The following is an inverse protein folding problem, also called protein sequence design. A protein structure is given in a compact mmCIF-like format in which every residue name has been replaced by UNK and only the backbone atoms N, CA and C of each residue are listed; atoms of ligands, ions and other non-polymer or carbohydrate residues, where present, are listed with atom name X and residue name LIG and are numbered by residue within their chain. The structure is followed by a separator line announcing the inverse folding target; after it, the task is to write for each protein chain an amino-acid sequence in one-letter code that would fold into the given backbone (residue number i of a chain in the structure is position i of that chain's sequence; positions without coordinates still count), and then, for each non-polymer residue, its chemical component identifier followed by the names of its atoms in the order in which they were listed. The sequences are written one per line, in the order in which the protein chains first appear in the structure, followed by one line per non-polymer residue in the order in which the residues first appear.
data_IF_055337455696
#
_entry.id   IF_055337455696
#
_cell.length_a   1.000
_cell.length_b   1.000
_cell.length_c   1.000
_cell.angle_alpha   90.00
_cell.angle_beta   90.00
_cell.angle_gamma   90.00
#
_symmetry.space_group_name_H-M   'P 1'
#
loop_
_entity.id
_entity.type
_entity.pdbx_description
1 polymer ?
#
# COMPACT_ATOMS: atom_id res chain seq x y z
N UNK A 1 -20.57 49.04 49.34
CA UNK A 1 -19.69 48.58 47.75
C UNK A 1 -18.43 47.49 49.47
N UNK A 2 -18.63 46.68 49.16
CA UNK A 2 -17.40 45.45 50.04
C UNK A 2 -16.39 45.39 49.00
N UNK A 3 -15.33 45.66 49.48
CA UNK A 3 -14.13 45.10 48.81
C UNK A 3 -13.15 44.69 50.24
N UNK A 4 -13.32 43.70 50.86
CA UNK A 4 -12.10 43.47 51.97
C UNK A 4 -10.80 42.31 51.13
N UNK A 5 -9.98 42.92 51.67
CA UNK A 5 -8.46 42.59 51.50
C UNK A 5 -8.47 41.10 51.53
N UNK A 6 -7.71 40.70 50.70
CA UNK A 6 -7.04 39.03 50.85
C UNK A 6 -6.42 38.38 52.38
N UNK A 7 -6.72 37.33 52.70
CA UNK A 7 -5.44 36.97 53.32
C UNK A 7 -4.98 35.84 52.31
N UNK A 8 -3.41 35.21 52.78
CA UNK A 8 -2.96 34.54 52.44
C UNK A 8 -3.04 32.55 52.88
N UNK A 9 -2.98 32.25 52.62
CA UNK A 9 -3.04 30.94 52.26
C UNK A 9 -1.46 30.08 51.83
N UNK A 10 -0.91 30.00 52.52
CA UNK A 10 -0.08 28.53 53.36
C UNK A 10 0.03 26.98 52.00
N UNK A 11 1.02 27.15 51.92
CA UNK A 11 1.21 26.23 51.19
C UNK A 11 1.36 24.76 51.92
N UNK A 12 0.78 23.92 51.86
CA UNK A 12 0.62 22.32 52.53
C UNK A 12 0.99 21.33 51.31
N UNK A 13 2.37 20.60 52.42
CA UNK A 13 3.02 19.79 51.44
C UNK A 13 2.55 18.62 51.39
N UNK A 14 3.18 18.00 50.58
CA UNK A 14 2.82 16.62 49.97
C UNK A 14 2.86 15.37 50.98
N UNK A 15 1.65 14.47 51.14
CA UNK A 15 1.66 13.25 51.69
C UNK A 15 2.01 12.19 50.56
N UNK A 16 3.11 11.50 50.63
CA UNK A 16 3.93 9.99 50.14
C UNK A 16 3.41 8.91 50.87
N UNK A 17 3.58 7.62 50.29
CA UNK A 17 2.50 6.90 49.70
C UNK A 17 2.30 5.64 50.68
N UNK A 18 1.40 4.48 50.80
CA UNK A 18 1.02 3.79 51.45
C UNK A 18 0.16 3.72 52.00
N UNK A 19 -1.60 3.18 51.86
CA UNK A 19 -2.46 2.09 52.20
C UNK A 19 -3.79 3.22 51.57
N UNK A 20 -4.36 1.84 51.13
CA UNK A 20 -5.46 1.12 50.94
C UNK A 20 -6.44 0.93 49.55
N UNK A 21 -7.26 0.29 49.41
CA UNK A 21 -7.40 -1.14 49.74
C UNK A 21 -7.67 -2.13 49.02
N UNK A 22 -8.14 -3.29 49.29
CA UNK A 22 -8.46 -4.52 48.01
C UNK A 22 -9.60 -3.65 48.03
N UNK A 23 -10.43 -3.72 46.35
CA UNK A 23 -11.72 -4.02 46.01
C UNK A 23 -11.62 -4.13 44.92
N UNK A 24 -12.62 -5.58 45.40
CA UNK A 24 -12.64 -6.29 44.20
C UNK A 24 -13.78 -5.96 43.30
N UNK A 25 -13.64 -5.51 42.33
CA UNK A 25 -14.79 -5.29 41.53
C UNK A 25 -14.83 -5.64 39.68
N UNK A 26 -15.51 -6.33 39.23
CA UNK A 26 -15.76 -6.90 37.99
C UNK A 26 -14.94 -6.89 36.89
N UNK A 27 -14.54 -8.33 36.72
CA UNK A 27 -13.95 -8.86 35.65
C UNK A 27 -14.63 -7.79 34.08
N UNK A 28 -13.76 -7.20 33.24
CA UNK A 28 -13.48 -6.75 32.24
C UNK A 28 -12.61 -7.79 31.77
N UNK A 29 -12.94 -8.65 31.29
CA UNK A 29 -11.70 -9.58 29.80
C UNK A 29 -11.54 -8.41 29.13
N UNK A 30 -10.31 -8.03 28.54
CA UNK A 30 -10.22 -7.34 27.39
C UNK A 30 -10.08 -8.41 26.29
N UNK A 31 -11.44 -8.25 25.53
CA UNK A 31 -11.20 -8.91 24.40
C UNK A 31 -10.24 -9.18 23.62
N UNK A 32 -9.42 -10.75 23.55
CA UNK A 32 -7.97 -10.67 23.17
C UNK A 32 -8.55 -10.41 21.53
N UNK A 33 -8.51 -9.21 20.60
CA UNK A 33 -7.97 -9.15 19.25
C UNK A 33 -7.20 -10.22 19.08
N UNK A 34 -7.95 -11.34 18.52
CA UNK A 34 -7.59 -12.17 17.70
C UNK A 34 -6.51 -11.45 16.90
N UNK A 35 -4.99 -11.43 16.71
CA UNK A 35 -4.30 -11.03 15.85
C UNK A 35 -5.11 -11.57 14.34
N UNK A 36 -5.73 -10.97 13.50
CA UNK A 36 -5.99 -11.30 11.90
C UNK A 36 -5.15 -11.60 11.48
N UNK A 37 -4.91 -13.14 11.01
CA UNK A 37 -3.87 -13.38 9.95
C UNK A 37 -3.31 -12.32 9.20
N UNK A 38 -2.20 -11.70 9.48
CA UNK A 38 -1.94 -10.61 8.40
C UNK A 38 -1.61 -11.27 7.02
N UNK A 39 -2.12 -11.53 5.94
CA UNK A 39 -2.08 -11.52 4.45
C UNK A 39 -0.18 -11.05 4.29
N UNK A 40 0.66 -12.20 3.76
CA UNK A 40 1.34 -11.43 3.51
C UNK A 40 1.40 -10.95 1.99
N UNK A 41 0.12 -10.83 1.23
CA UNK A 41 0.14 -10.10 0.25
C UNK A 41 0.04 -8.32 0.84
N UNK A 42 -0.37 -8.32 1.72
CA UNK A 42 -0.38 -7.03 2.27
C UNK A 42 0.83 -6.33 2.86
N UNK A 43 1.98 -6.74 3.15
CA UNK A 43 3.72 -6.60 3.56
C UNK A 43 3.96 -6.57 2.14
N UNK A 44 3.41 -7.24 0.89
CA UNK A 44 4.25 -7.31 -0.25
C UNK A 44 3.49 -5.62 -0.97
N UNK A 45 2.61 -5.28 -1.00
CA UNK A 45 2.13 -3.97 -1.48
C UNK A 45 2.94 -2.79 -0.67
N UNK A 46 3.05 -2.66 1.14
CA UNK A 46 3.39 -1.81 1.05
C UNK A 46 4.67 -1.65 1.29
N UNK A 47 5.79 -2.80 1.13
CA UNK A 47 7.24 -2.65 0.75
C UNK A 47 7.83 -2.47 -1.07
N UNK A 48 6.52 -2.43 -1.95
CA UNK A 48 6.58 -1.88 -2.89
C UNK A 48 6.42 -0.41 -3.04
N UNK A 49 5.91 0.41 -1.90
CA UNK A 49 6.33 1.94 -2.09
C UNK A 49 7.33 1.88 -1.31
N UNK A 50 8.72 1.68 -1.17
CA UNK A 50 9.74 2.09 -1.04
C UNK A 50 10.16 3.15 -1.78
N UNK A 51 10.71 3.80 -1.01
CA UNK A 51 11.30 5.25 -1.74
C UNK A 51 12.23 5.14 -3.06
N UNK A 52 12.55 5.86 -3.98
CA UNK A 52 13.30 5.10 -4.93
C UNK A 52 14.75 5.16 -4.03
N UNK A 53 15.93 4.77 -4.40
CA UNK A 53 17.20 4.67 -3.78
C UNK A 53 18.00 4.46 -5.33
N UNK A 54 19.10 4.87 -5.28
CA UNK A 54 20.00 5.90 -6.28
C UNK A 54 20.27 4.44 -6.99
N UNK A 55 20.15 3.43 -6.25
CA UNK A 55 20.38 2.10 -7.83
C UNK A 55 19.34 2.04 -8.44
N UNK A 56 18.18 1.98 -7.97
CA UNK A 56 16.90 1.81 -8.83
C UNK A 56 16.94 2.93 -9.83
N UNK A 57 17.06 4.07 -9.64
CA UNK A 57 17.63 5.10 -10.60
C UNK A 57 18.20 4.94 -11.81
N UNK A 58 19.14 4.18 -11.37
CA UNK A 58 20.35 3.82 -12.25
C UNK A 58 20.17 2.57 -13.12
N UNK A 59 19.05 2.00 -12.79
CA UNK A 59 18.62 0.12 -13.06
C UNK A 59 17.46 1.21 -14.31
N UNK A 60 16.63 2.01 -13.94
CA UNK A 60 15.34 2.38 -14.65
C UNK A 60 16.21 3.68 -15.87
N UNK A 61 17.03 3.81 -15.86
CA UNK A 61 18.23 5.02 -16.70
C UNK A 61 18.53 3.71 -17.43
N UNK A 62 19.70 2.84 -17.39
CA UNK A 62 19.87 1.54 -18.16
C UNK A 62 19.26 1.23 -19.14
N UNK A 63 18.08 0.37 -18.37
CA UNK A 63 17.02 -0.06 -19.32
C UNK A 63 16.32 1.14 -20.30
N UNK A 64 16.14 2.46 -20.08
CA UNK A 64 16.18 3.31 -21.30
C UNK A 64 16.74 3.50 -21.99
N UNK A 65 18.52 3.63 -21.47
CA UNK A 65 19.16 3.74 -22.55
C UNK A 65 19.54 2.46 -23.28
N UNK A 66 19.30 1.09 -23.03
CA UNK A 66 19.31 -0.26 -23.56
C UNK A 66 18.29 -0.18 -24.41
N UNK A 67 16.60 0.08 -23.97
CA UNK A 67 16.19 0.55 -25.34
C UNK A 67 16.27 1.69 -26.51
N UNK A 68 17.11 2.49 -26.48
CA UNK A 68 17.30 3.60 -27.39
C UNK A 68 17.73 5.03 -27.30
N UNK A 69 17.26 5.41 -25.51
CA UNK A 69 16.99 6.08 -25.44
C UNK A 69 18.64 7.02 -25.47
N UNK A 70 18.68 8.35 -25.82
CA UNK A 70 19.61 8.94 -25.79
C UNK A 70 19.59 9.90 -24.28
N UNK A 71 20.94 10.26 -23.68
CA UNK A 71 20.92 11.15 -22.60
C UNK A 71 20.52 12.73 -23.19
N UNK A 72 20.08 13.58 -22.44
CA UNK A 72 19.43 15.14 -23.40
C UNK A 72 20.93 15.79 -23.49
N UNK A 73 21.31 16.23 -24.24
CA UNK A 73 22.75 17.13 -24.66
C UNK A 73 23.09 18.49 -23.68
N UNK A 74 21.91 18.82 -22.78
CA UNK A 74 21.92 19.71 -21.47
C UNK A 74 22.29 19.17 -20.17
N UNK A 75 22.72 17.68 -20.26
CA UNK A 75 23.08 17.42 -19.04
C UNK A 75 24.59 16.76 -19.16
N UNK A 76 25.53 16.73 -18.71
CA UNK A 76 26.48 16.18 -18.43
C UNK A 76 26.99 14.36 -18.51
N UNK A 77 27.33 13.55 -19.19
CA UNK A 77 27.13 12.50 -18.68
C UNK A 77 27.57 12.10 -17.03
N UNK A 78 28.45 12.66 -16.65
CA UNK A 78 29.56 12.03 -15.73
C UNK A 78 28.60 12.10 -14.31
N UNK A 79 26.96 13.13 -14.21
CA UNK A 79 26.30 13.75 -13.39
C UNK A 79 24.76 13.22 -13.71
N UNK A 80 24.99 12.82 -15.02
CA UNK A 80 23.26 12.14 -14.99
C UNK A 80 22.50 11.76 -13.73
N UNK A 81 23.15 10.27 -13.30
CA UNK A 81 22.20 9.05 -11.83
C UNK A 81 21.67 10.50 -11.24
N UNK A 82 23.07 11.57 -10.58
CA UNK A 82 23.01 12.12 -9.68
C UNK A 82 21.58 13.24 -9.79
N UNK A 83 21.60 14.05 -10.80
CA UNK A 83 20.35 14.59 -11.19
C UNK A 83 19.39 14.36 -11.56
N UNK A 84 19.46 12.84 -11.83
CA UNK A 84 17.79 12.16 -12.16
C UNK A 84 17.95 11.66 -10.75
N UNK A 85 18.77 11.02 -9.81
CA UNK A 85 17.90 10.58 -8.22
C UNK A 85 17.61 11.47 -7.43
N UNK A 86 18.40 12.97 -7.80
CA UNK A 86 17.73 14.58 -6.85
C UNK A 86 16.28 14.85 -7.20
N UNK A 87 16.13 14.55 -8.68
CA UNK A 87 14.84 15.50 -9.07
C UNK A 87 13.64 13.81 -8.80
N UNK A 88 13.77 12.64 -8.56
CA UNK A 88 12.80 11.48 -8.37
C UNK A 88 13.12 11.21 -7.10
N UNK A 89 13.80 11.36 -6.07
CA UNK A 89 13.75 11.06 -4.55
C UNK A 89 12.70 11.90 -4.12
N UNK A 90 12.46 10.52 -2.86
CA UNK A 90 10.88 10.79 -2.54
C UNK A 90 9.91 9.81 -3.50
N UNK A 91 10.03 9.47 -4.49
CA UNK A 91 9.16 9.14 -5.35
C UNK A 91 9.12 7.26 -5.05
N UNK A 92 7.76 6.98 -5.32
CA UNK A 92 8.41 4.95 -5.24
C UNK A 92 8.51 4.30 -6.35
N UNK A 93 9.38 3.81 -5.99
CA UNK A 93 10.09 3.15 -7.03
C UNK A 93 9.58 2.12 -8.01
N UNK A 94 8.03 1.37 -7.53
CA UNK A 94 7.01 0.70 -8.56
C UNK A 94 6.73 1.89 -9.38
N UNK A 95 6.29 2.82 -9.33
CA UNK A 95 6.34 3.82 -10.55
C UNK A 95 6.80 4.13 -11.07
N UNK A 96 8.42 4.71 -11.20
CA UNK A 96 9.36 4.69 -11.53
C UNK A 96 9.68 3.57 -13.03
N UNK A 97 9.41 2.02 -12.40
CA UNK A 97 9.84 0.74 -13.25
C UNK A 97 8.36 1.01 -14.52
N UNK A 98 7.13 1.25 -13.36
CA UNK A 98 5.96 1.49 -14.33
C UNK A 98 5.82 2.45 -15.56
N UNK A 99 6.23 3.70 -15.11
CA UNK A 99 6.73 4.44 -16.24
C UNK A 99 7.93 4.58 -17.10
N UNK A 100 8.87 3.78 -16.30
CA UNK A 100 10.09 3.36 -17.86
C UNK A 100 9.70 2.32 -18.39
N UNK A 101 8.78 1.22 -18.55
CA UNK A 101 8.34 0.17 -19.10
C UNK A 101 7.24 1.30 -20.00
N UNK A 102 6.49 1.99 -19.65
CA UNK A 102 5.64 2.80 -20.42
C UNK A 102 6.10 3.39 -21.75
N UNK A 103 7.19 4.48 -21.14
CA UNK A 103 8.23 4.81 -22.40
C UNK A 103 9.05 3.80 -23.19
N UNK A 104 9.48 2.71 -22.44
CA UNK A 104 10.03 1.65 -23.67
C UNK A 104 8.97 1.25 -24.58
N UNK A 105 7.62 1.02 -24.26
CA UNK A 105 6.20 0.22 -25.05
C UNK A 105 5.26 1.90 -25.96
N UNK A 106 6.10 2.78 -25.49
CA UNK A 106 5.48 4.02 -26.46
C UNK A 106 3.91 4.28 -26.00
N UNK A 107 3.44 4.04 -24.70
CA UNK A 107 2.71 3.92 -24.31
C UNK A 107 2.07 5.47 -23.57
N UNK A 108 2.61 6.07 -22.92
CA UNK A 108 3.99 7.50 -23.24
C UNK A 108 3.44 8.30 -24.20
N UNK A 109 2.84 9.61 -24.32
CA UNK A 109 2.98 10.14 -25.26
C UNK A 109 4.54 10.51 -25.77
N UNK A 110 4.80 10.08 -27.14
CA UNK A 110 6.58 10.10 -26.73
C UNK A 110 7.56 11.21 -26.76
N UNK A 111 8.44 11.41 -25.95
CA UNK A 111 9.14 12.35 -26.16
C UNK A 111 9.46 12.39 -27.68
N UNK A 112 9.55 13.38 -28.10
CA UNK A 112 9.44 13.73 -29.94
C UNK A 112 10.97 13.14 -30.85
N UNK A 113 11.47 13.06 -29.91
CA UNK A 113 12.96 12.48 -30.24
C UNK A 113 14.22 11.61 -29.72
N UNK A 114 13.53 10.78 -29.31
CA UNK A 114 13.94 9.18 -28.88
C UNK A 114 14.65 9.97 -27.56
N UNK A 115 15.36 11.09 -26.90
CA UNK A 115 15.84 11.25 -25.83
C UNK A 115 14.70 11.19 -24.71
N UNK A 116 15.87 10.69 -23.31
CA UNK A 116 15.23 10.69 -22.20
C UNK A 116 14.59 12.02 -21.77
N UNK A 117 13.23 11.66 -20.89
CA UNK A 117 12.83 13.22 -20.20
C UNK A 117 13.48 13.79 -19.82
N UNK A 118 13.22 14.71 -19.51
CA UNK A 118 13.85 15.56 -18.42
C UNK A 118 13.91 15.46 -17.38
N UNK A 119 15.02 15.63 -16.67
CA UNK A 119 14.59 15.28 -14.72
C UNK A 119 13.09 16.06 -14.53
N UNK A 120 12.87 17.25 -14.02
CA UNK A 120 11.56 17.23 -14.10
C UNK A 120 10.03 16.85 -14.60
N UNK A 121 10.46 16.69 -15.77
CA UNK A 121 9.27 16.06 -16.87
C UNK A 121 8.87 14.67 -16.45
N UNK A 122 10.83 13.78 -15.96
CA UNK A 122 10.36 12.45 -15.51
C UNK A 122 9.27 12.35 -14.32
N UNK A 123 10.10 13.16 -13.24
CA UNK A 123 9.39 13.50 -11.96
C UNK A 123 8.02 13.76 -11.45
N UNK A 124 7.21 14.14 -12.54
CA UNK A 124 6.03 14.78 -13.24
C UNK A 124 5.58 13.42 -14.00
N UNK A 125 5.80 12.72 -14.64
CA UNK A 125 5.03 11.25 -15.08
C UNK A 125 5.47 10.35 -13.77
N UNK A 126 6.37 10.23 -13.25
CA UNK A 126 6.23 9.18 -11.72
C UNK A 126 5.03 9.54 -10.99
N UNK A 127 5.24 11.23 -10.90
CA UNK A 127 4.46 11.48 -10.06
C UNK A 127 2.75 11.56 -10.11
N UNK A 128 2.68 11.50 -11.65
CA UNK A 128 1.44 11.20 -12.44
C UNK A 128 1.16 9.50 -11.90
N UNK A 129 1.91 8.86 -12.22
CA UNK A 129 1.77 7.20 -11.73
C UNK A 129 1.22 6.86 -10.62
N UNK A 130 2.26 7.50 -9.29
CA UNK A 130 2.36 7.20 -7.91
C UNK A 130 0.64 7.46 -7.74
N UNK A 131 0.02 9.00 -8.40
CA UNK A 131 -0.94 9.01 -7.83
C UNK A 131 -2.22 8.39 -8.47
N UNK A 132 -1.84 7.07 -9.50
CA UNK A 132 -2.78 6.39 -10.07
C UNK A 132 -2.81 5.12 -9.39
N UNK A 133 -1.35 4.57 -8.89
CA UNK A 133 -1.19 3.71 -8.10
C UNK A 133 -1.80 3.30 -6.85
N UNK A 134 -2.07 5.01 -6.24
CA UNK A 134 -2.41 4.78 -5.02
C UNK A 134 -4.11 5.35 -4.99
N UNK A 135 -4.72 5.47 -5.99
CA UNK A 135 -6.07 5.27 -6.36
C UNK A 135 -6.45 3.93 -6.79
N UNK A 136 -5.94 3.13 -7.53
CA UNK A 136 -5.87 1.58 -8.00
C UNK A 136 -5.73 1.20 -6.36
N UNK A 137 -5.33 1.47 -5.40
CA UNK A 137 -5.11 0.79 -4.13
C UNK A 137 -6.42 1.04 -3.63
N UNK A 138 -6.46 2.37 -3.52
CA UNK A 138 -7.17 2.67 -2.80
C UNK A 138 -9.08 1.57 -2.98
N UNK A 139 -9.50 2.28 -4.53
CA UNK A 139 -10.68 1.31 -4.81
C UNK A 139 -10.08 -0.31 -4.60
N UNK A 140 -9.16 -1.10 -4.76
CA UNK A 140 -8.95 -2.71 -4.05
C UNK A 140 -9.02 -2.55 -2.66
N UNK A 141 -8.72 -1.86 -1.52
CA UNK A 141 -9.36 -2.01 -0.54
C UNK A 141 -11.08 -1.68 -0.74
N UNK A 142 -11.47 -0.69 -0.92
CA UNK A 142 -12.96 -0.38 -1.07
C UNK A 142 -13.69 -1.71 -1.32
N UNK A 143 -13.32 -2.18 -2.94
CA UNK A 143 -13.92 -3.56 -3.09
C UNK A 143 -14.14 -4.80 -2.16
N UNK A 144 -12.53 -5.12 -1.30
CA UNK A 144 -12.24 -5.78 -0.90
C UNK A 144 -12.90 -6.21 0.72
N UNK A 145 -13.14 -4.74 1.18
CA UNK A 145 -14.25 -4.50 2.28
C UNK A 145 -15.42 -4.31 2.23
N UNK A 146 -16.06 -4.14 0.67
CA UNK A 146 -17.25 -4.14 0.69
C UNK A 146 -17.45 -5.44 -0.02
N UNK A 147 -16.64 -6.70 -0.24
CA UNK A 147 -16.96 -7.91 -0.19
C UNK A 147 -16.68 -8.49 0.97
N UNK A 148 -16.30 -8.16 1.57
CA UNK A 148 -15.87 -8.29 3.16
C UNK A 148 -17.33 -8.01 3.84
N UNK A 149 -18.15 -7.15 4.12
CA UNK A 149 -18.94 -6.60 4.47
C UNK A 149 -20.37 -7.51 3.61
N UNK A 150 -20.43 -7.92 2.41
CA UNK A 150 -21.55 -8.48 2.08
C UNK A 150 -21.38 -10.35 2.25
N UNK A 151 -20.42 -10.65 2.87
CA UNK A 151 -20.12 -11.77 3.40
C UNK A 151 -20.40 -12.06 4.60
N UNK A 152 -20.18 -11.24 5.15
CA UNK A 152 -20.46 -11.08 7.07
C UNK A 152 -22.04 -10.73 6.90
N UNK A 153 -23.25 -10.21 5.93
CA UNK A 153 -24.11 -10.06 6.18
C UNK A 153 -24.57 -11.18 5.11
N UNK A 154 -24.27 -12.12 4.93
CA UNK A 154 -24.89 -13.10 4.25
C UNK A 154 -25.64 -14.49 5.15
N UNK A 155 -27.18 -14.26 4.58
CA UNK A 155 -27.62 -15.62 5.95
C UNK A 155 -26.58 -17.07 5.33
N UNK A 156 -26.91 -17.76 6.92
CA UNK A 156 -25.87 -19.04 6.34
C UNK A 156 -26.96 -19.75 5.98
N UNK A 157 -25.78 -20.65 5.10
CA UNK A 157 -26.33 -21.18 3.79
C UNK A 157 -26.95 -22.27 4.49
N UNK A 158 -28.21 -22.83 3.77
CA UNK A 158 -29.52 -24.15 4.48
C UNK A 158 -28.96 -25.26 3.67
N UNK A 159 -28.91 -26.45 4.42
CA UNK A 159 -28.48 -27.61 4.25
C UNK A 159 -28.52 -28.20 3.31
N UNK A 160 -30.13 -27.46 2.33
CA UNK A 160 -30.07 -27.84 1.13
C UNK A 160 -29.61 -27.56 -0.09
N UNK A 161 -29.10 -25.77 0.09
CA UNK A 161 -28.53 -25.00 -0.58
C UNK A 161 -26.92 -25.56 -0.70
N UNK A 162 -26.49 -26.02 0.67
CA UNK A 162 -25.45 -26.67 0.86
C UNK A 162 -24.97 -28.25 -0.08
N UNK A 163 -26.15 -28.88 0.07
CA UNK A 163 -26.38 -30.52 -0.63
C UNK A 163 -26.72 -30.25 -2.48
N UNK A 164 -27.39 -29.25 -2.47
CA UNK A 164 -27.18 -29.05 -4.62
C UNK A 164 -25.88 -28.55 -4.62
N UNK A 165 -25.04 -27.85 -4.14
CA UNK A 165 -23.34 -27.39 -3.97
C UNK A 165 -22.34 -28.19 -4.21
N UNK A 166 -22.72 -29.61 -3.63
CA UNK A 166 -22.10 -30.89 -3.21
C UNK A 166 -22.15 -31.89 -4.56
N UNK A 167 -23.56 -31.72 -4.96
CA UNK A 167 -23.86 -32.81 -5.93
C UNK A 167 -23.35 -32.20 -7.10
N UNK A 168 -23.40 -30.51 -7.22
CA UNK A 168 -22.46 -30.19 -8.52
C UNK A 168 -21.11 -30.02 -8.71
N UNK A 169 -20.87 -30.11 -8.00
CA UNK A 169 -19.15 -30.37 -7.68
C UNK A 169 -18.78 -31.52 -7.80
N UNK A 170 -19.79 -32.55 -7.77
CA UNK A 170 -19.28 -33.98 -7.85
C UNK A 170 -19.37 -34.06 -9.25
N UNK A 171 -20.91 -33.48 -10.16
CA UNK A 171 -20.72 -34.15 -11.44
C UNK A 171 -20.16 -33.32 -11.62
N UNK A 172 -19.37 -31.94 -11.93
CA UNK A 172 -18.32 -31.48 -12.28
C UNK A 172 -16.31 -31.95 -12.15
N UNK A 173 -16.25 -32.88 -11.14
CA UNK A 173 -15.34 -33.77 -10.88
C UNK A 173 -15.34 -34.49 -11.96
N UNK A 174 -16.64 -35.32 -11.74
CA UNK A 174 -16.80 -36.71 -12.44
C UNK A 174 -16.99 -36.33 -14.17
N UNK A 175 -17.49 -35.18 -14.57
CA UNK A 175 -17.18 -34.88 -15.86
C UNK A 175 -15.93 -34.38 -16.31
N UNK A 176 -14.83 -34.14 -15.74
CA UNK A 176 -13.56 -34.16 -15.76
C UNK A 176 -12.75 -34.92 -15.75
N UNK A 177 -12.76 -36.12 -14.69
CA UNK A 177 -12.26 -37.20 -14.99
C UNK A 177 -12.72 -38.08 -15.79
N UNK A 178 -14.07 -38.52 -16.58
CA UNK A 178 -14.32 -38.84 -17.90
C UNK A 178 -13.39 -38.60 -19.26
N UNK A 179 -13.13 -36.99 -19.00
CA UNK A 179 -12.40 -36.06 -20.22
C UNK A 179 -11.09 -37.07 -20.16
N UNK A 180 -10.26 -36.87 -19.01
CA UNK A 180 -8.87 -37.24 -18.79
C UNK A 180 -8.60 -39.02 -18.85
N UNK A 181 -9.81 -39.48 -18.94
CA UNK A 181 -9.50 -41.09 -19.46
C UNK A 181 -10.12 -41.33 -20.27
N UNK A 182 -10.14 -40.70 -21.21
CA UNK A 182 -10.04 -41.35 -22.54
C UNK A 182 -9.27 -41.94 -23.33
N UNK A 183 -8.73 -42.50 -24.27
CA UNK A 183 -7.32 -42.72 -24.96
C UNK A 183 -7.52 -42.18 -26.13
#
# INVERSE_FOLDING_TARGET
MLRRSPPSIVRSKPPDPTQCPETDMTEIQPMTARPSISTPETIDLTDRIRATDSGVVLDALESLMTAGFSIPGNIRPDVVGKVYAYALDGLPAIALRSVARSLIRGECGQPENGYLPRPPELAALVRAEARRLADDRRRAIETRDSLRLAKAQRPAASEEAKARVRALVESVVKARSAEEGAP
#
